data_IF_686813292398
#
_entry.id   IF_686813292398
#
_cell.length_a   1.000
_cell.length_b   1.000
_cell.length_c   1.000
_cell.angle_alpha   90.00
_cell.angle_beta   90.00
_cell.angle_gamma   90.00
#
_symmetry.space_group_name_H-M   'P 1'
#
loop_
_entity.id
_entity.type
_entity.pdbx_description
1 polymer ?
#
# COMPACT_ATOMS: atom_id res chain seq x y z
N UNK A 1 -12.56 22.29 15.62
CA UNK A 1 -13.91 21.46 15.97
C UNK A 1 -13.37 20.82 14.40
N UNK A 2 -12.92 19.40 14.94
CA UNK A 2 -12.59 18.28 13.38
C UNK A 2 -13.95 17.77 13.10
N UNK A 3 -14.16 18.01 11.95
CA UNK A 3 -14.85 17.23 11.13
C UNK A 3 -15.05 15.86 10.59
N UNK A 4 -15.57 15.34 11.51
CA UNK A 4 -15.69 13.86 11.22
C UNK A 4 -17.02 13.29 11.15
N UNK A 5 -17.41 13.22 10.28
CA UNK A 5 -18.59 13.26 9.93
C UNK A 5 -19.45 11.88 9.64
N UNK A 6 -20.14 10.97 10.78
CA UNK A 6 -20.72 9.00 10.87
C UNK A 6 -21.75 9.46 9.68
N UNK A 7 -21.71 8.94 8.68
CA UNK A 7 -23.08 9.12 7.81
C UNK A 7 -23.64 7.42 7.95
N UNK A 8 -23.91 7.19 8.99
CA UNK A 8 -24.92 6.30 9.51
C UNK A 8 -26.06 6.07 8.10
N UNK A 9 -25.74 5.68 6.87
CA UNK A 9 -26.32 4.32 6.21
C UNK A 9 -26.91 3.24 7.17
N UNK A 10 -28.33 3.04 7.13
CA UNK A 10 -28.22 1.69 7.46
C UNK A 10 -28.49 1.17 6.12
N UNK A 11 -27.59 0.68 5.50
CA UNK A 11 -27.43 -0.45 4.16
C UNK A 11 -28.20 -0.92 4.38
N UNK A 12 -29.73 -0.82 3.74
CA UNK A 12 -30.47 -2.33 4.38
C UNK A 12 -30.07 -3.42 3.30
N UNK A 13 -30.03 -4.33 3.54
CA UNK A 13 -29.83 -5.75 3.28
C UNK A 13 -30.62 -5.94 1.61
N UNK A 14 -30.27 -5.08 1.01
CA UNK A 14 -31.65 -5.02 -0.42
C UNK A 14 -30.73 -3.91 -1.19
N UNK A 15 -29.42 -3.38 -1.10
CA UNK A 15 -28.78 -2.90 -1.83
C UNK A 15 -27.80 -4.33 -2.49
N UNK A 16 -28.24 -4.88 -3.72
CA UNK A 16 -28.20 -6.27 -3.91
C UNK A 16 -26.75 -6.66 -3.93
N UNK A 17 -26.48 -7.97 -3.32
CA UNK A 17 -25.26 -8.27 -3.30
C UNK A 17 -25.35 -8.30 -5.48
N UNK A 18 -25.01 -7.35 -5.84
CA UNK A 18 -24.49 -8.03 -6.99
C UNK A 18 -23.21 -8.54 -6.90
N UNK A 19 -23.64 -10.22 -7.14
CA UNK A 19 -22.91 -10.94 -7.45
C UNK A 19 -22.08 -11.13 -8.35
N UNK A 20 -21.06 -9.75 -8.46
CA UNK A 20 -20.32 -10.11 -9.68
C UNK A 20 -19.29 -10.96 -9.06
N UNK A 21 -19.43 -11.72 -9.54
CA UNK A 21 -18.31 -12.76 -9.56
C UNK A 21 -17.09 -12.39 -10.19
N UNK A 22 -15.99 -12.48 -9.92
CA UNK A 22 -14.66 -11.75 -10.27
C UNK A 22 -14.78 -13.07 -11.51
N UNK A 23 -14.37 -12.57 -12.65
CA UNK A 23 -13.77 -13.50 -13.44
C UNK A 23 -12.06 -13.96 -13.72
N UNK A 24 -12.35 -15.51 -13.21
CA UNK A 24 -10.76 -15.85 -12.84
C UNK A 24 -10.29 -16.59 -14.20
N UNK A 25 -9.26 -16.30 -14.83
CA UNK A 25 -8.36 -16.62 -15.87
C UNK A 25 -7.59 -17.65 -15.33
N UNK A 26 -8.21 -19.54 -15.07
CA UNK A 26 -7.31 -20.25 -14.71
C UNK A 26 -6.26 -20.95 -15.92
N UNK A 27 -4.79 -21.12 -15.60
CA UNK A 27 -3.90 -21.70 -15.84
C UNK A 27 -4.28 -23.35 -16.42
N UNK A 28 -5.30 -23.54 -15.57
CA UNK A 28 -5.49 -25.29 -15.41
C UNK A 28 -6.58 -25.81 -16.07
N UNK A 29 -7.23 -24.67 -17.15
CA UNK A 29 -8.49 -25.20 -18.00
C UNK A 29 -9.68 -25.41 -17.41
N UNK A 30 -9.61 -24.80 -16.06
CA UNK A 30 -10.89 -24.94 -15.16
C UNK A 30 -11.30 -23.12 -15.71
N UNK A 31 -13.47 -23.73 -16.30
CA UNK A 31 -13.98 -22.92 -17.01
C UNK A 31 -14.57 -21.87 -16.12
N UNK A 32 -14.41 -22.69 -14.76
CA UNK A 32 -15.55 -22.17 -13.37
C UNK A 32 -14.67 -21.82 -12.07
N UNK A 33 -14.04 -20.25 -11.48
CA UNK A 33 -13.86 -20.29 -10.83
C UNK A 33 -15.09 -19.93 -9.13
N UNK A 34 -14.43 -20.60 -8.11
CA UNK A 34 -15.70 -20.18 -7.17
C UNK A 34 -15.98 -19.11 -7.20
N UNK A 35 -17.41 -19.05 -6.99
CA UNK A 35 -17.97 -17.16 -6.98
C UNK A 35 -17.57 -17.03 -6.07
N UNK A 36 -15.99 -16.23 -5.65
CA UNK A 36 -16.07 -15.39 -4.29
C UNK A 36 -17.01 -14.48 -4.15
N UNK A 37 -18.27 -13.89 -2.96
CA UNK A 37 -18.81 -12.76 -3.19
C UNK A 37 -18.02 -12.11 -3.15
N UNK A 38 -17.87 -11.19 -4.20
CA UNK A 38 -17.05 -9.52 -4.22
C UNK A 38 -18.20 -8.78 -3.84
N UNK A 39 -17.68 -7.79 -3.35
CA UNK A 39 -18.66 -6.71 -2.81
C UNK A 39 -17.63 -5.06 -3.55
N UNK A 40 -18.16 -3.82 -4.04
CA UNK A 40 -17.68 -3.00 -4.77
C UNK A 40 -17.99 -1.89 -2.91
N UNK A 41 -16.72 -1.92 -2.79
CA UNK A 41 -16.42 -0.63 -1.87
C UNK A 41 -16.69 0.82 -1.98
N UNK A 42 -17.24 1.23 -3.42
CA UNK A 42 -17.19 2.96 -3.47
C UNK A 42 -18.01 3.51 -2.63
N UNK A 43 -17.38 4.79 -1.77
CA UNK A 43 -17.79 5.84 -0.78
C UNK A 43 -19.03 6.14 -0.98
N UNK A 44 -19.55 6.59 -0.03
CA UNK A 44 -21.39 6.73 0.02
C UNK A 44 -21.33 8.37 -0.90
N UNK A 45 -20.47 8.77 -0.65
CA UNK A 45 -20.56 10.55 -1.15
C UNK A 45 -19.02 10.55 -1.67
N UNK A 46 -18.49 9.78 -2.07
CA UNK A 46 -17.32 10.18 -3.41
C UNK A 46 -18.18 10.82 -4.69
N UNK A 47 -17.46 11.77 -5.42
CA UNK A 47 -18.09 11.99 -6.53
C UNK A 47 -17.25 12.10 -8.22
N UNK A 48 -17.47 12.34 -8.96
CA UNK A 48 -16.59 11.98 -10.26
C UNK A 48 -15.14 12.90 -9.99
N UNK A 49 -13.88 12.54 -10.19
CA UNK A 49 -12.86 13.58 -10.45
C UNK A 49 -12.36 13.20 -8.45
N UNK A 50 -13.01 12.46 -8.22
CA UNK A 50 -12.16 12.43 -6.51
C UNK A 50 -11.62 11.23 -6.78
N UNK A 51 -11.76 10.45 -7.36
CA UNK A 51 -10.39 8.99 -7.40
C UNK A 51 -10.04 8.13 -5.87
N UNK A 52 -11.22 8.42 -5.65
CA UNK A 52 -11.24 7.13 -4.52
C UNK A 52 -10.46 6.17 -4.57
N UNK A 53 -9.73 5.33 -3.89
CA UNK A 53 -9.18 3.87 -3.76
C UNK A 53 -7.61 4.13 -4.46
N UNK A 54 -7.05 5.58 -4.36
CA UNK A 54 -5.61 5.62 -5.15
C UNK A 54 -4.88 5.16 -3.77
N UNK A 55 -5.61 5.26 -2.20
CA UNK A 55 -4.50 4.74 -1.23
C UNK A 55 -5.78 3.99 -0.37
N UNK A 56 -5.14 2.65 0.05
CA UNK A 56 -6.13 2.06 1.04
C UNK A 56 -5.02 1.24 1.67
N UNK A 57 -5.92 1.11 2.90
CA UNK A 57 -5.21 -0.03 3.79
C UNK A 57 -6.82 -1.21 4.55
N UNK A 58 -6.06 -2.16 5.10
CA UNK A 58 -7.31 -3.53 5.90
C UNK A 58 -6.82 -3.34 6.87
N UNK A 59 -7.49 -4.12 7.73
CA UNK A 59 -7.10 -4.86 8.97
C UNK A 59 -6.91 -6.03 9.38
N UNK A 60 -6.34 -6.99 9.95
CA UNK A 60 -6.21 -8.50 9.99
C UNK A 60 -7.44 -8.85 9.82
N UNK A 61 -8.37 -8.83 9.82
CA UNK A 61 -9.90 -9.58 9.76
C UNK A 61 -10.39 -9.36 8.24
N UNK A 62 -9.71 -8.08 7.70
CA UNK A 62 -10.43 -7.76 6.40
C UNK A 62 -11.62 -7.21 6.41
N UNK A 63 -12.15 -6.69 7.64
CA UNK A 63 -13.61 -5.90 8.51
C UNK A 63 -13.60 -4.84 8.28
N UNK A 64 -12.25 -3.84 8.85
CA UNK A 64 -12.38 -2.56 8.62
C UNK A 64 -11.71 -2.42 7.24
N UNK A 65 -11.94 -1.34 6.47
CA UNK A 65 -11.18 -0.62 5.23
C UNK A 65 -10.98 0.08 4.95
N UNK A 66 -9.84 1.17 5.48
CA UNK A 66 -9.76 2.65 5.24
C UNK A 66 -9.81 2.71 3.42
N UNK A 67 -9.90 3.62 2.90
CA UNK A 67 -10.03 4.07 1.73
C UNK A 67 -9.80 5.81 1.59
N UNK A 68 -8.88 6.04 0.57
CA UNK A 68 -8.36 7.63 0.84
C UNK A 68 -8.03 8.04 -1.03
N UNK A 69 -7.97 9.29 -0.59
CA UNK A 69 -7.64 10.14 -2.05
C UNK A 69 -7.33 11.51 -1.76
N UNK A 70 -6.14 11.90 -1.89
CA UNK A 70 -5.68 13.01 -1.80
C UNK A 70 -6.69 14.08 -2.74
N UNK A 71 -7.23 13.59 -3.97
CA UNK A 71 -8.03 14.84 -5.03
C UNK A 71 -8.97 15.02 -4.34
N UNK A 72 -9.88 14.46 -3.37
CA UNK A 72 -11.13 14.88 -2.86
C UNK A 72 -11.76 16.06 -2.00
N UNK A 73 -12.61 17.01 -2.99
CA UNK A 73 -13.18 18.09 -1.60
C UNK A 73 -14.11 17.54 -0.76
N UNK A 74 -13.88 18.31 0.13
CA UNK A 74 -14.79 18.47 1.65
C UNK A 74 -15.40 19.87 2.15
N UNK A 75 -16.39 20.15 1.96
CA UNK A 75 -16.88 21.49 1.97
C UNK A 75 -15.89 22.49 0.85
N UNK A 76 -15.75 22.10 -0.39
CA UNK A 76 -15.35 23.19 -1.30
C UNK A 76 -13.53 22.90 -1.04
N UNK A 77 -13.20 22.55 -0.48
CA UNK A 77 -11.26 22.45 -0.32
C UNK A 77 -11.15 21.17 -0.66
N UNK A 78 -10.60 21.16 -1.36
CA UNK A 78 -9.40 19.85 -1.40
C UNK A 78 -8.55 19.59 -0.69
N UNK A 79 -8.69 18.93 0.21
CA UNK A 79 -7.78 18.98 1.10
C UNK A 79 -7.78 17.21 0.97
N UNK A 80 -7.91 16.47 0.45
CA UNK A 80 -8.08 14.80 0.27
C UNK A 80 -9.35 14.49 1.94
N UNK A 81 -9.23 13.51 1.55
CA UNK A 81 -10.20 12.14 2.22
C UNK A 81 -9.75 10.98 2.85
N UNK A 82 -10.45 10.29 3.89
CA UNK A 82 -10.48 9.10 4.25
C UNK A 82 -11.90 8.74 4.29
N UNK A 83 -12.07 7.62 3.96
CA UNK A 83 -13.30 6.54 4.22
C UNK A 83 -13.26 6.00 5.14
N UNK A 84 -13.47 5.08 6.04
CA UNK A 84 -13.52 3.94 7.27
C UNK A 84 -14.55 3.35 6.93
N UNK A 85 -14.85 1.99 6.56
CA UNK A 85 -15.78 1.25 6.88
C UNK A 85 -15.27 0.02 7.45
N UNK A 86 -16.37 0.09 8.20
CA UNK A 86 -16.43 -1.30 9.44
C UNK A 86 -17.63 -2.36 8.74
N UNK A 87 -17.18 -3.55 9.58
CA UNK A 87 -17.81 -4.75 9.49
C UNK A 87 -18.78 -4.94 7.92
N UNK A 88 -17.06 -4.49 7.14
CA UNK A 88 -17.57 -4.97 5.58
C UNK A 88 -17.89 -6.84 4.88
N UNK A 89 -19.14 -6.61 4.46
CA UNK A 89 -19.30 -8.03 3.67
C UNK A 89 -19.98 -8.80 5.49
N UNK A 90 -20.88 -7.38 6.28
CA UNK A 90 -21.81 -7.72 7.23
C UNK A 90 -22.75 -7.10 7.31
N UNK A 91 -23.78 -7.58 8.16
CA UNK A 91 -25.19 -6.62 8.76
C UNK A 91 -24.48 -5.44 10.01
N UNK A 92 -25.25 -4.52 9.38
CA UNK A 92 -24.63 -3.05 9.69
C UNK A 92 -23.28 -2.55 9.53
N UNK A 93 -23.20 -2.60 8.63
CA UNK A 93 -21.72 -1.90 8.08
C UNK A 93 -22.30 -0.28 8.11
N UNK A 94 -20.93 0.52 8.91
CA UNK A 94 -20.44 1.66 8.86
C UNK A 94 -19.93 2.27 8.43
N UNK A 95 -19.58 3.43 8.05
CA UNK A 95 -18.82 4.51 7.53
C UNK A 95 -18.84 6.08 8.22
N UNK A 96 -17.85 6.27 8.13
CA UNK A 96 -16.54 7.32 8.55
C UNK A 96 -16.12 8.54 7.34
N UNK A 97 -16.19 9.73 7.63
CA UNK A 97 -15.47 10.27 6.76
C UNK A 97 -14.57 11.08 7.28
N UNK A 98 -13.42 11.43 7.57
CA UNK A 98 -12.40 11.60 8.33
C UNK A 98 -11.64 13.03 7.26
N UNK A 99 -11.81 14.08 7.58
CA UNK A 99 -11.20 14.83 7.30
C UNK A 99 -9.79 15.76 8.21
N UNK A 100 -8.75 16.45 8.02
CA UNK A 100 -8.40 16.72 9.43
C UNK A 100 -8.86 18.50 9.54
N UNK A 101 -9.25 18.23 10.44
CA UNK A 101 -9.58 19.67 11.55
C UNK A 101 -9.18 21.32 11.08
N UNK A 102 -7.91 21.04 10.04
CA UNK A 102 -7.22 22.05 9.63
C UNK A 102 -7.15 22.70 8.49
N UNK A 103 -7.95 21.58 7.38
CA UNK A 103 -8.03 21.83 5.91
C UNK A 103 -7.91 22.63 5.22
N UNK A 104 -6.82 23.06 4.71
CA UNK A 104 -6.67 23.84 3.19
C UNK A 104 -6.62 22.87 1.86
N UNK A 105 -6.91 23.77 0.82
CA UNK A 105 -6.93 23.47 -0.34
C UNK A 105 -5.20 22.61 -0.85
N UNK A 106 -5.06 21.66 -1.59
CA UNK A 106 -4.12 21.09 -1.92
C UNK A 106 -3.49 20.31 -0.55
N UNK A 107 -3.70 20.22 0.65
CA UNK A 107 -3.31 19.37 1.54
C UNK A 107 -3.05 18.37 1.45
N UNK A 108 -3.44 17.30 0.54
CA UNK A 108 -2.72 16.08 0.28
C UNK A 108 -2.63 15.06 1.15
N UNK A 109 -3.97 15.19 1.80
CA UNK A 109 -4.14 14.34 2.62
C UNK A 109 -4.54 13.14 2.51
N UNK A 110 -4.36 12.19 3.06
CA UNK A 110 -4.35 10.55 2.36
C UNK A 110 -3.46 10.35 1.33
N UNK A 111 -2.40 10.75 1.68
CA UNK A 111 -1.32 10.70 0.56
C UNK A 111 -0.94 8.83 0.16
N UNK A 112 -0.95 8.53 1.68
CA UNK A 112 -0.66 7.22 2.08
C UNK A 112 -1.67 7.23 3.40
N UNK A 113 -2.00 5.65 3.61
CA UNK A 113 -2.20 4.95 4.60
C UNK A 113 -1.99 3.66 5.30
N UNK A 114 -2.02 3.56 6.51
CA UNK A 114 -1.93 2.36 7.19
C UNK A 114 -2.45 2.11 8.25
N UNK A 115 -3.41 1.10 8.28
CA UNK A 115 -3.76 0.02 9.77
C UNK A 115 -3.50 -0.85 10.35
N UNK A 116 -3.63 -0.58 11.67
CA UNK A 116 -3.27 -1.57 12.68
C UNK A 116 -3.94 -2.92 12.53
N UNK A 117 -3.50 -3.84 13.16
CA UNK A 117 -4.02 -5.11 12.69
C UNK A 117 -5.34 -5.33 13.54
N UNK A 118 -6.25 -4.60 14.36
CA UNK A 118 -7.22 -4.62 15.27
C UNK A 118 -8.25 -3.24 14.55
N UNK A 119 -7.43 -3.15 13.49
CA UNK A 119 -8.70 -1.77 12.41
C UNK A 119 -9.45 -0.53 13.08
N UNK A 120 -8.52 0.03 14.53
CA UNK A 120 -8.92 0.93 15.35
C UNK A 120 -7.58 1.72 15.46
N UNK A 121 -6.33 1.78 14.55
CA UNK A 121 -5.38 2.74 14.83
C UNK A 121 -5.10 2.87 13.34
N UNK A 122 -5.55 3.95 12.72
CA UNK A 122 -5.31 4.60 11.38
C UNK A 122 -3.93 5.74 11.07
N UNK A 123 -2.97 5.53 10.53
CA UNK A 123 -2.16 6.61 10.20
C UNK A 123 -2.11 7.04 9.05
N UNK A 124 -2.17 8.49 8.81
CA UNK A 124 -2.44 9.27 7.63
C UNK A 124 -1.35 9.84 6.81
N UNK A 125 -0.87 9.77 6.08
CA UNK A 125 0.47 10.38 5.00
C UNK A 125 -0.41 12.57 4.61
N UNK A 126 0.36 13.01 4.52
CA UNK A 126 -0.05 14.31 3.86
C UNK A 126 1.22 15.39 3.62
N UNK A 127 1.02 14.84 2.51
CA UNK A 127 2.35 15.85 1.93
C UNK A 127 2.05 16.91 0.77
N UNK A 128 1.65 18.29 1.20
CA UNK A 128 0.76 19.05 0.21
C UNK A 128 2.41 19.65 -0.20
N UNK A 129 2.18 20.65 -1.55
CA UNK A 129 3.13 20.73 -2.22
C UNK A 129 3.80 21.92 -1.60
N UNK A 130 3.13 22.74 -0.70
CA UNK A 130 3.69 24.11 -0.38
C UNK A 130 3.67 24.29 0.91
N UNK A 131 3.22 23.94 1.65
CA UNK A 131 3.13 23.25 3.12
C UNK A 131 3.77 22.59 3.93
N UNK A 132 3.80 22.64 5.47
CA UNK A 132 4.46 21.58 6.44
C UNK A 132 3.77 19.88 6.37
N UNK A 133 4.68 19.23 5.76
CA UNK A 133 4.18 17.69 5.63
C UNK A 133 3.84 17.11 6.98
N UNK A 134 2.43 16.32 7.21
CA UNK A 134 2.55 15.93 8.24
C UNK A 134 1.86 14.12 8.53
N UNK A 135 1.97 13.66 9.38
CA UNK A 135 1.33 12.85 9.17
C UNK A 135 0.47 12.50 11.00
N UNK A 136 -0.66 11.93 10.10
CA UNK A 136 -1.63 11.79 11.40
C UNK A 136 -1.79 10.48 12.21
N UNK A 137 -1.81 10.46 13.37
CA UNK A 137 -2.47 9.22 14.06
C UNK A 137 -4.03 9.29 14.44
N UNK A 138 -4.82 8.83 14.08
CA UNK A 138 -6.16 8.64 14.30
C UNK A 138 -6.66 7.34 14.88
N UNK A 139 -7.86 7.41 16.14
CA UNK A 139 -7.83 6.10 16.67
C UNK A 139 -8.99 5.81 17.23
N UNK A 140 -9.84 5.03 16.53
CA UNK A 140 -11.13 4.67 17.19
C UNK A 140 -11.40 4.42 18.26
N UNK A 141 -12.59 5.04 19.20
CA UNK A 141 -13.08 4.44 20.05
C UNK A 141 -14.16 3.79 20.81
N UNK A 142 -14.35 2.93 19.90
CA UNK A 142 -15.69 2.29 19.70
C UNK A 142 -17.03 2.90 19.17
N UNK A 143 -16.98 4.62 18.97
CA UNK A 143 -18.16 5.52 18.93
C UNK A 143 -17.64 5.81 17.65
N UNK A 144 -16.49 6.20 17.62
CA UNK A 144 -16.08 7.83 16.46
C UNK A 144 -14.59 7.15 16.02
N UNK A 145 -13.92 7.44 15.02
CA UNK A 145 -12.67 8.25 14.87
C UNK A 145 -12.39 9.55 15.40
N UNK A 146 -11.25 9.47 16.19
CA UNK A 146 -10.48 10.60 16.94
C UNK A 146 -8.98 11.25 16.88
N UNK A 147 -8.47 12.02 16.31
CA UNK A 147 -7.09 12.65 16.16
C UNK A 147 -6.57 12.56 17.25
N UNK A 148 -5.77 11.37 17.49
CA UNK A 148 -5.24 11.14 18.74
C UNK A 148 -3.25 11.86 18.57
N UNK A 149 -3.05 12.20 17.50
CA UNK A 149 -1.54 12.76 17.50
C UNK A 149 -1.60 13.40 16.37
N UNK A 150 -0.65 14.35 16.09
CA UNK A 150 0.17 14.68 14.42
C UNK A 150 1.53 15.18 15.10
N UNK A 151 2.18 14.79 13.89
CA UNK A 151 3.79 15.00 13.62
C UNK A 151 3.99 15.62 12.20
N UNK A 152 5.09 16.72 12.41
CA UNK A 152 5.79 17.17 11.52
C UNK A 152 7.53 17.18 11.68
N UNK A 153 8.17 16.81 10.69
CA UNK A 153 9.59 17.11 10.94
C UNK A 153 10.05 18.52 10.47
N UNK A 154 11.14 18.77 9.40
CA UNK A 154 11.40 19.51 8.65
C UNK A 154 11.32 19.59 7.59
N UNK A 155 10.63 20.68 7.25
CA UNK A 155 9.89 21.09 6.02
C UNK A 155 10.45 20.51 4.69
N UNK A 156 9.80 19.93 4.02
CA UNK A 156 10.42 20.07 2.41
C UNK A 156 11.60 18.43 2.18
N UNK A 157 10.67 17.88 3.47
CA UNK A 157 11.41 16.04 3.86
C UNK A 157 10.61 15.18 3.06
N UNK A 158 9.22 15.72 2.98
CA UNK A 158 8.22 14.93 2.26
C UNK A 158 7.75 13.39 3.73
N UNK A 159 7.63 14.03 4.39
CA UNK A 159 7.19 13.45 6.15
C UNK A 159 5.95 12.66 5.29
N UNK A 160 6.03 11.26 5.66
CA UNK A 160 4.48 10.55 5.49
C UNK A 160 4.49 10.23 4.01
N UNK A 161 5.11 10.71 3.03
CA UNK A 161 4.74 9.85 1.50
C UNK A 161 4.65 8.39 1.44
N UNK A 162 5.45 7.60 2.55
CA UNK A 162 4.93 6.44 3.00
C UNK A 162 4.41 6.07 4.34
N UNK A 163 3.89 5.26 4.69
CA UNK A 163 3.73 5.21 5.77
C UNK A 163 3.20 3.42 6.27
N UNK A 164 3.91 2.65 7.49
CA UNK A 164 3.44 1.49 8.27
C UNK A 164 3.11 0.90 9.38
N UNK A 165 2.32 0.34 10.00
CA UNK A 165 2.38 0.26 11.40
C UNK A 165 2.04 -0.88 12.11
N UNK A 166 2.68 -1.31 13.15
CA UNK A 166 2.79 -2.62 13.51
C UNK A 166 1.63 -3.20 13.95
N UNK A 167 1.16 -4.46 14.09
CA UNK A 167 -0.31 -5.20 14.32
C UNK A 167 -0.44 -4.35 15.56
N UNK A 168 -0.05 -4.36 16.59
CA UNK A 168 -0.28 -3.84 18.04
C UNK A 168 -0.94 -1.98 18.00
N UNK A 169 -0.43 -1.19 16.76
CA UNK A 169 -0.88 0.07 16.80
C UNK A 169 0.04 0.85 17.37
N UNK A 170 1.20 0.39 18.12
CA UNK A 170 2.15 1.19 19.07
C UNK A 170 3.22 1.55 18.08
N UNK A 171 3.85 0.90 17.27
CA UNK A 171 5.04 1.60 16.48
C UNK A 171 4.33 1.89 14.87
N UNK A 172 4.62 2.82 14.99
CA UNK A 172 4.75 3.31 12.93
C UNK A 172 5.95 3.59 12.88
N UNK A 173 5.81 4.13 11.19
CA UNK A 173 7.22 4.14 10.74
C UNK A 173 6.73 5.59 9.42
N UNK A 174 7.01 6.29 9.16
CA UNK A 174 6.62 7.50 8.23
C UNK A 174 8.13 7.32 7.30
N UNK A 175 7.88 7.52 6.25
CA UNK A 175 8.93 7.56 5.52
C UNK A 175 8.84 9.09 4.80
N UNK A 176 10.53 9.69 4.38
CA UNK A 176 10.65 11.14 4.13
C UNK A 176 11.87 11.09 3.25
N UNK A 177 11.47 10.94 2.36
CA UNK A 177 12.12 10.34 0.74
C UNK A 177 13.00 11.92 0.47
N UNK A 178 12.28 13.08 0.35
CA UNK A 178 12.79 14.34 0.14
C UNK A 178 14.04 14.70 1.22
N UNK A 179 14.27 14.18 2.46
CA UNK A 179 15.03 14.36 3.12
C UNK A 179 16.57 14.42 3.41
N UNK A 180 17.28 15.79 3.40
CA UNK A 180 18.14 16.17 3.06
C UNK A 180 18.94 17.03 4.84
N UNK A 181 20.41 16.09 4.80
CA UNK A 181 21.15 16.77 5.89
C UNK A 181 22.25 17.70 6.14
N UNK A 182 22.92 17.86 5.05
CA UNK A 182 23.91 18.27 4.36
C UNK A 182 23.98 17.73 2.90
N UNK A 183 25.29 18.32 2.07
CA UNK A 183 25.72 17.76 0.72
C UNK A 183 25.18 17.47 -0.73
N UNK A 184 23.93 18.41 -0.73
CA UNK A 184 23.12 17.62 -2.09
C UNK A 184 22.66 16.28 -2.17
N UNK A 185 23.23 15.39 -1.47
CA UNK A 185 23.32 13.90 -1.66
C UNK A 185 21.39 13.31 -1.23
N UNK A 186 20.63 13.74 -0.86
CA UNK A 186 19.03 14.18 -0.92
C UNK A 186 18.99 12.33 -0.52
N UNK A 187 19.52 11.97 0.78
CA UNK A 187 19.82 10.19 1.34
C UNK A 187 18.44 10.26 1.41
N UNK A 188 17.42 10.75 1.96
CA UNK A 188 16.49 10.61 2.55
C UNK A 188 16.33 9.90 3.93
N UNK A 189 14.71 9.50 4.48
CA UNK A 189 15.01 9.10 5.88
C UNK A 189 13.88 8.45 6.36
N UNK A 190 13.85 7.55 7.29
CA UNK A 190 12.75 6.97 7.61
C UNK A 190 12.43 6.94 9.18
N UNK A 191 11.52 7.58 9.78
CA UNK A 191 11.38 8.57 10.78
C UNK A 191 10.49 7.22 11.42
N UNK A 192 10.72 6.67 13.09
CA UNK A 192 10.07 5.47 13.49
C UNK A 192 9.31 6.22 14.73
N UNK A 193 8.59 6.04 15.24
CA UNK A 193 7.35 6.64 16.21
C UNK A 193 7.00 5.64 16.91
N UNK A 194 7.31 5.82 18.42
CA UNK A 194 6.43 4.61 19.44
C UNK A 194 5.55 5.23 20.26
N UNK A 195 4.69 4.44 20.68
CA UNK A 195 3.52 4.86 21.62
C UNK A 195 4.16 4.83 23.02
N UNK A 196 4.50 5.67 23.71
CA UNK A 196 5.00 5.67 25.58
C UNK A 196 3.36 5.66 26.18
N UNK A 197 4.14 5.86 27.64
CA UNK A 197 3.29 6.17 28.49
C UNK A 197 2.34 7.64 28.56
N UNK A 198 3.29 8.78 28.06
CA UNK A 198 2.90 9.89 28.42
C UNK A 198 2.50 10.55 26.05
N UNK A 199 2.33 9.55 25.73
CA UNK A 199 1.93 9.69 23.75
C UNK A 199 3.23 8.95 23.25
N UNK A 200 3.14 9.50 21.72
CA UNK A 200 3.78 9.45 20.73
C UNK A 200 5.20 10.25 20.91
N UNK A 201 6.24 8.86 20.75
CA UNK A 201 7.16 10.24 20.54
C UNK A 201 8.61 9.28 19.59
N UNK A 202 9.31 10.27 18.87
CA UNK A 202 10.25 9.92 17.81
C UNK A 202 11.49 8.96 18.58
N UNK A 203 11.21 7.50 18.09
CA UNK A 203 12.37 6.74 18.45
C UNK A 203 13.28 6.72 17.94
N UNK A 204 13.54 6.92 16.37
CA UNK A 204 14.57 6.83 15.54
C UNK A 204 14.70 7.12 14.00
N UNK A 205 15.71 8.01 13.50
CA UNK A 205 15.49 7.74 12.00
C UNK A 205 16.35 7.22 11.70
N UNK A 206 15.89 6.45 10.71
CA UNK A 206 16.89 5.33 9.76
C UNK A 206 17.19 6.02 8.40
N UNK A 207 18.77 5.79 8.40
CA UNK A 207 19.40 6.55 6.94
C UNK A 207 20.35 5.26 6.98
N UNK A 208 20.74 4.44 5.86
CA UNK A 208 21.84 3.40 5.67
C UNK A 208 22.81 3.99 5.51
N UNK A 209 23.79 3.19 5.95
CA UNK A 209 25.30 3.93 6.08
C UNK A 209 26.49 3.77 4.91
N UNK A 210 25.55 3.87 3.65
CA UNK A 210 26.22 3.40 2.43
C UNK A 210 25.30 4.10 1.18
N UNK A 211 24.89 5.72 1.84
CA UNK A 211 24.38 6.40 1.47
C UNK A 211 24.91 6.93 0.13
N UNK A 212 24.47 7.29 -1.11
CA UNK A 212 24.51 7.98 -2.21
C UNK A 212 23.75 9.34 -2.26
N UNK A 213 24.58 10.07 -3.64
CA UNK A 213 23.57 10.86 -4.24
C UNK A 213 22.66 10.21 -4.85
N UNK A 214 21.19 11.00 -4.45
CA UNK A 214 19.79 11.12 -4.60
C UNK A 214 19.35 9.47 -4.29
N UNK A 215 19.65 9.38 -3.17
CA UNK A 215 18.77 8.12 -2.34
C UNK A 215 17.76 7.62 -2.16
N UNK A 216 17.23 8.56 -1.64
CA UNK A 216 15.95 8.80 -1.44
C UNK A 216 14.92 7.93 -0.47
N UNK A 217 15.55 7.10 0.65
CA UNK A 217 14.97 6.01 1.24
C UNK A 217 13.80 6.76 1.71
N UNK A 218 12.67 5.72 2.23
CA UNK A 218 11.68 6.20 2.43
C UNK A 218 10.83 6.32 1.81
N UNK A 219 10.62 6.34 0.39
CA UNK A 219 9.60 5.73 -0.72
C UNK A 219 8.61 5.21 -1.03
N UNK A 220 9.36 3.96 -0.14
CA UNK A 220 8.49 2.89 -0.12
C UNK A 220 8.90 2.16 1.24
N UNK A 221 7.77 1.93 1.91
CA UNK A 221 8.19 0.66 3.27
C UNK A 221 7.50 -0.25 3.91
N UNK A 222 7.88 -1.27 4.13
CA UNK A 222 7.19 -2.43 5.00
C UNK A 222 7.20 -2.74 6.87
N UNK A 223 6.69 -3.23 6.82
CA UNK A 223 6.98 -3.12 8.75
C UNK A 223 6.43 -5.00 8.93
N UNK A 224 7.19 -5.32 10.20
CA UNK A 224 6.44 -6.49 10.72
C UNK A 224 5.31 -6.55 11.56
N UNK A 225 4.49 -7.61 11.59
CA UNK A 225 3.67 -7.15 12.68
C UNK A 225 4.12 -6.96 14.19
N UNK A 226 5.11 -7.30 14.94
CA UNK A 226 5.40 -7.17 15.85
C UNK A 226 6.20 -6.05 15.65
N UNK A 227 6.40 -5.23 14.87
CA UNK A 227 7.40 -3.88 14.93
C UNK A 227 8.84 -3.95 14.77
N UNK A 228 9.34 -5.13 14.84
CA UNK A 228 10.49 -5.23 14.81
C UNK A 228 11.65 -5.21 13.84
N UNK A 229 10.80 -5.72 12.24
CA UNK A 229 11.78 -5.46 10.91
C UNK A 229 10.99 -4.07 10.25
N UNK A 230 11.93 -3.55 9.36
CA UNK A 230 11.42 -2.34 8.63
C UNK A 230 12.24 -2.44 7.14
N UNK A 231 11.44 -2.92 6.23
CA UNK A 231 12.34 -2.35 4.85
C UNK A 231 12.01 -0.79 4.59
N UNK A 232 13.20 -0.40 3.83
CA UNK A 232 12.89 1.12 3.21
C UNK A 232 13.36 0.72 1.72
N UNK A 233 12.73 0.95 0.80
CA UNK A 233 13.44 1.49 -0.51
C UNK A 233 14.32 2.58 -0.50
N UNK A 234 15.40 2.52 -1.47
CA UNK A 234 16.45 3.23 -1.74
C UNK A 234 16.21 3.62 -2.92
N UNK A 235 15.95 5.05 -3.50
CA UNK A 235 15.85 5.07 -5.64
C UNK A 235 17.40 5.67 -5.29
N UNK A 236 17.74 4.80 -6.67
CA UNK A 236 19.41 4.95 -7.02
C UNK A 236 19.33 5.42 -8.57
N UNK A 237 19.70 6.61 -9.06
CA UNK A 237 20.44 7.06 -10.00
C UNK A 237 20.68 6.15 -11.30
N UNK A 238 20.56 6.92 -12.47
CA UNK A 238 21.00 6.23 -13.66
C UNK A 238 22.59 5.69 -13.77
N UNK A 239 23.85 6.08 -12.84
CA UNK A 239 25.07 5.93 -13.21
C UNK A 239 25.49 5.41 -11.25
N UNK A 240 24.32 4.65 -10.84
CA UNK A 240 24.59 4.19 -9.80
C UNK A 240 25.03 2.42 -9.88
N UNK A 241 26.18 2.19 -8.72
CA UNK A 241 26.44 0.51 -9.19
C UNK A 241 25.67 -0.23 -8.47
N UNK A 242 24.59 0.11 -8.24
CA UNK A 242 23.15 -0.50 -8.58
C UNK A 242 21.66 -0.40 -8.96
N UNK A 243 21.79 -0.70 -10.23
CA UNK A 243 21.43 -0.47 -11.46
C UNK A 243 19.92 -0.64 -11.18
N UNK A 244 19.09 -1.61 -10.37
CA UNK A 244 17.98 -1.72 -10.27
C UNK A 244 17.22 -0.62 -9.27
N UNK A 245 18.11 -0.60 -8.17
CA UNK A 245 18.14 0.21 -6.50
C UNK A 245 17.69 -1.13 -5.31
N UNK A 246 17.76 -0.79 -4.42
CA UNK A 246 18.06 -1.59 -3.05
C UNK A 246 17.03 -1.26 -2.34
N UNK A 247 16.85 -2.08 -1.50
CA UNK A 247 15.75 -2.07 -0.44
C UNK A 247 16.50 -2.85 1.26
N UNK A 248 16.54 -1.51 1.71
CA UNK A 248 17.55 -1.94 3.44
C UNK A 248 16.80 -2.37 4.17
N UNK A 249 17.00 -3.85 5.23
CA UNK A 249 16.17 -3.68 6.48
C UNK A 249 17.09 -3.20 7.35
N UNK A 250 16.27 -2.91 8.09
CA UNK A 250 16.61 -2.36 9.60
C UNK A 250 15.85 -3.30 10.32
N UNK A 251 16.29 -3.76 11.86
CA UNK A 251 15.98 -4.48 12.65
C UNK A 251 16.17 -3.63 14.38
N UNK A 252 14.43 -3.56 15.09
CA UNK A 252 15.01 -3.29 16.25
C UNK A 252 15.50 -4.79 17.33
N UNK A 253 16.59 -4.41 17.74
CA UNK A 253 16.98 -5.10 18.74
C UNK A 253 17.62 -4.30 20.03
N UNK A 254 17.43 -5.03 21.07
CA UNK A 254 18.17 -4.58 22.70
C UNK A 254 17.77 -3.11 22.60
N UNK A 255 16.75 -2.14 22.08
CA UNK A 255 16.11 -1.09 22.53
C UNK A 255 17.03 -0.01 21.37
N UNK A 256 17.22 -0.58 20.31
CA UNK A 256 18.21 0.01 18.84
C UNK A 256 17.83 -0.31 17.61
N UNK A 257 17.87 0.00 16.59
CA UNK A 257 17.38 0.45 15.49
C UNK A 257 18.80 -0.04 14.63
N UNK A 258 18.82 -1.05 13.89
CA UNK A 258 20.54 -1.13 12.70
C UNK A 258 19.86 -2.03 11.82
N UNK A 259 20.67 -1.52 10.51
CA UNK A 259 20.87 -1.96 9.81
C UNK A 259 21.21 -3.49 9.55
N UNK A 260 20.74 -4.43 8.78
CA UNK A 260 21.04 -6.15 8.65
C UNK A 260 20.88 -6.33 7.38
N UNK A 261 20.51 -5.88 6.42
CA UNK A 261 20.57 -6.37 5.14
C UNK A 261 20.53 -4.90 4.28
N UNK A 262 21.45 -5.16 3.15
CA UNK A 262 20.84 -4.59 1.94
C UNK A 262 20.17 -5.70 0.85
N UNK A 263 19.35 -5.52 0.30
CA UNK A 263 18.72 -6.28 -0.62
C UNK A 263 18.63 -5.91 -2.22
N UNK A 264 19.12 -6.83 -3.35
CA UNK A 264 18.85 -5.99 -4.74
C UNK A 264 18.82 -7.53 -5.38
N UNK A 265 18.44 -7.55 -6.77
CA UNK A 265 17.89 -8.41 -7.72
C UNK A 265 19.38 -9.22 -7.90
N UNK A 266 19.41 -10.13 -7.80
CA UNK A 266 20.37 -10.72 -8.96
C UNK A 266 20.91 -10.62 -10.05
N UNK A 267 19.73 -10.27 -11.00
CA UNK A 267 19.93 -9.33 -11.99
C UNK A 267 19.40 -8.25 -11.80
N UNK A 268 19.78 -7.47 -12.67
CA UNK A 268 19.21 -5.99 -13.15
C UNK A 268 18.38 -6.15 -14.29
N UNK A 269 17.26 -5.45 -14.18
CA UNK A 269 16.39 -5.59 -15.08
C UNK A 269 15.82 -4.32 -15.77
N UNK A 270 15.93 -3.31 -14.79
CA UNK A 270 15.43 -2.03 -14.87
C UNK A 270 16.68 -1.34 -14.23
N UNK A 271 16.19 0.17 -14.74
CA UNK A 271 17.15 1.64 -14.44
C UNK A 271 16.44 2.06 -12.57
N UNK A 272 16.49 1.69 -11.42
CA UNK A 272 16.10 1.88 -10.06
C UNK A 272 14.94 1.72 -9.62
N UNK A 273 14.10 0.44 -10.78
CA UNK A 273 12.81 0.24 -10.63
C UNK A 273 12.94 -0.89 -8.87
N UNK A 274 13.17 -1.71 -8.58
CA UNK A 274 13.24 -2.73 -7.55
C UNK A 274 12.97 -1.93 -6.26
N UNK A 275 11.96 -2.41 -5.59
CA UNK A 275 11.14 -2.07 -4.28
C UNK A 275 9.96 -1.12 -4.51
N UNK A 276 9.49 -0.60 -5.80
CA UNK A 276 8.73 0.70 -5.70
C UNK A 276 7.70 -0.04 -4.83
N UNK A 277 7.22 -0.98 -4.47
CA UNK A 277 6.17 -1.57 -4.08
C UNK A 277 6.82 -2.46 -2.86
N UNK A 278 6.55 -2.83 -1.50
CA UNK A 278 7.20 -3.19 -0.34
C UNK A 278 6.25 -3.97 0.45
N UNK A 279 5.81 -5.32 0.49
CA UNK A 279 5.11 -6.08 1.53
C UNK A 279 6.10 -7.01 2.56
N UNK A 280 5.87 -7.22 3.64
CA UNK A 280 6.91 -7.74 4.76
C UNK A 280 5.57 -8.69 5.64
N UNK A 281 5.92 -10.10 5.45
CA UNK A 281 5.30 -10.85 6.60
C UNK A 281 4.98 -10.77 7.92
N UNK A 282 4.29 -10.98 8.67
CA UNK A 282 4.57 -10.77 9.78
C UNK A 282 5.08 -10.97 10.83
N UNK A 283 6.05 -12.10 10.74
CA UNK A 283 7.27 -12.40 11.73
C UNK A 283 8.37 -12.23 11.01
N UNK A 284 8.13 -10.52 9.99
CA UNK A 284 9.23 -10.15 9.36
C UNK A 284 10.71 -11.35 8.55
N UNK A 285 10.03 -12.06 8.49
CA UNK A 285 10.76 -13.49 7.60
C UNK A 285 10.90 -13.19 6.29
N UNK A 286 9.40 -13.33 5.61
CA UNK A 286 9.54 -12.48 4.49
C UNK A 286 9.23 -11.28 3.35
N UNK A 287 9.89 -10.81 2.53
CA UNK A 287 9.60 -9.63 2.12
C UNK A 287 9.57 -9.62 0.57
N UNK A 288 8.57 -9.15 -0.14
CA UNK A 288 8.28 -8.76 -1.41
C UNK A 288 8.63 -7.25 -1.87
N UNK A 289 9.24 -7.51 -3.22
CA UNK A 289 9.92 -6.10 -3.72
C UNK A 289 9.00 -5.87 -4.83
N UNK A 290 8.35 -5.51 -5.11
CA UNK A 290 7.93 -4.45 -6.72
C UNK A 290 8.91 -4.14 -7.50
N UNK A 291 8.75 -4.55 -9.10
CA UNK A 291 9.79 -3.44 -9.88
C UNK A 291 8.92 -3.86 -11.28
N UNK A 292 8.26 -2.27 -11.07
CA UNK A 292 7.13 -2.26 -12.51
C UNK A 292 8.34 -2.22 -13.80
N UNK A 293 9.33 -1.37 -13.20
CA UNK A 293 10.26 -1.28 -14.82
C UNK A 293 11.59 -2.46 -14.86
N UNK A 294 11.05 -3.75 -14.45
CA UNK A 294 12.08 -4.54 -14.96
C UNK A 294 11.14 -4.32 -16.67
N UNK A 295 12.55 -5.07 -17.33
CA UNK A 295 11.89 -4.92 -19.27
C UNK A 295 12.56 -6.38 -19.16
N UNK A 296 12.75 -7.42 -18.58
CA UNK A 296 13.56 -8.55 -18.68
C UNK A 296 12.97 -9.69 -20.38
N UNK A 297 11.18 -9.24 -20.06
CA UNK A 297 10.77 -9.59 -21.12
C UNK A 297 9.74 -9.29 -22.23
N UNK A 298 9.28 -7.82 -21.57
CA UNK A 298 8.52 -6.56 -22.68
C UNK A 298 9.14 -5.39 -21.71
N UNK A 299 9.11 -4.27 -22.74
CA UNK A 299 9.55 -2.80 -22.27
C UNK A 299 8.29 -2.88 -21.22
N UNK A 300 8.75 -2.05 -19.63
CA UNK A 300 7.83 -2.13 -18.83
C UNK A 300 7.14 -3.36 -17.61
N UNK A 301 7.25 -4.44 -18.25
CA UNK A 301 6.45 -5.64 -18.33
C UNK A 301 5.93 -6.01 -16.55
N UNK A 302 7.07 -5.90 -15.41
CA UNK A 302 7.39 -5.57 -14.32
C UNK A 302 7.51 -7.28 -13.67
N UNK A 303 7.81 -7.02 -12.20
CA UNK A 303 7.86 -8.24 -11.67
C UNK A 303 7.92 -8.18 -10.33
N UNK A 304 8.10 -9.32 -9.42
CA UNK A 304 7.82 -8.95 -7.77
C UNK A 304 8.70 -10.38 -7.43
N UNK A 305 10.00 -9.19 -6.77
CA UNK A 305 11.19 -10.28 -6.17
C UNK A 305 11.20 -10.58 -4.62
N UNK A 306 11.15 -11.91 -4.20
CA UNK A 306 11.12 -12.62 -2.91
C UNK A 306 11.95 -13.00 -2.19
N UNK A 307 11.89 -12.47 -1.60
CA UNK A 307 13.24 -12.78 -0.32
C UNK A 307 13.37 -13.00 1.20
N UNK A 308 13.89 -14.68 1.45
CA UNK A 308 13.19 -14.70 3.16
C UNK A 308 14.70 -14.81 3.65
N UNK A 309 14.30 -14.46 5.24
CA UNK A 309 15.07 -14.62 6.21
C UNK A 309 15.61 -16.09 6.63
N UNK A 310 16.68 -16.21 6.72
CA UNK A 310 17.76 -17.59 7.09
C UNK A 310 18.01 -16.97 8.31
N UNK A 311 18.80 -18.30 8.90
CA UNK A 311 19.55 -18.16 9.73
C UNK A 311 20.69 -17.77 10.08
N UNK A 312 21.62 -17.33 8.87
CA UNK A 312 22.40 -16.79 8.24
C UNK A 312 22.36 -15.49 7.51
N UNK A 313 20.91 -15.07 7.24
CA UNK A 313 20.53 -13.91 6.87
C UNK A 313 19.51 -14.05 6.05
N UNK A 314 19.48 -12.66 4.95
CA UNK A 314 18.60 -12.54 3.88
C UNK A 314 19.18 -13.27 2.58
N UNK A 315 18.16 -14.29 2.00
CA UNK A 315 18.42 -14.59 1.37
C UNK A 315 16.98 -14.49 -0.25
N UNK A 316 17.84 -14.66 -1.63
CA UNK A 316 16.90 -14.77 -2.45
C UNK A 316 15.90 -15.81 -2.37
N UNK A 317 14.69 -15.87 -2.79
CA UNK A 317 13.27 -17.12 -2.51
C UNK A 317 13.28 -16.95 -4.57
N UNK A 318 12.46 -16.15 -4.70
CA UNK A 318 12.31 -16.46 -5.83
C UNK A 318 12.03 -14.61 -6.69
N UNK A 319 11.13 -15.04 -8.04
CA UNK A 319 10.34 -13.96 -8.55
C UNK A 319 9.03 -14.56 -8.99
N UNK A 320 8.09 -13.66 -9.31
CA UNK A 320 6.75 -13.88 -9.87
C UNK A 320 6.82 -12.49 -10.68
N UNK A 321 6.33 -13.55 -12.62
CA UNK A 321 5.95 -12.60 -12.96
C UNK A 321 4.67 -12.63 -14.35
N UNK A 322 4.27 -11.55 -14.81
CA UNK A 322 3.30 -11.53 -15.38
C UNK A 322 2.88 -12.67 -16.31
N UNK A 323 2.51 -13.43 -16.92
CA UNK A 323 2.05 -14.27 -17.93
C UNK A 323 0.32 -14.08 -18.02
N UNK A 324 0.66 -13.78 -19.71
CA UNK A 324 1.85 -13.58 -20.46
C UNK A 324 2.53 -12.42 -19.99
N UNK A 325 3.55 -12.17 -20.61
CA UNK A 325 4.30 -10.58 -20.64
C UNK A 325 3.53 -9.31 -21.11
N UNK A 326 2.87 -8.49 -20.22
CA UNK A 326 2.35 -7.16 -21.42
C UNK A 326 3.22 -6.15 -21.21
N UNK A 327 3.64 -5.60 -22.78
CA UNK A 327 4.83 -4.47 -22.25
C UNK A 327 3.44 -3.13 -22.15
N UNK A 328 4.10 -2.72 -20.87
CA UNK A 328 3.35 -1.42 -20.09
C UNK A 328 2.52 -2.18 -19.69
N UNK A 329 2.42 -3.38 -18.98
CA UNK A 329 1.71 -4.33 -17.95
C UNK A 329 1.57 -3.59 -16.59
N UNK A 330 3.57 -3.07 -15.85
CA UNK A 330 3.32 -2.68 -14.72
C UNK A 330 3.11 -3.64 -13.57
N UNK A 331 3.19 -4.95 -13.95
CA UNK A 331 3.66 -5.96 -13.01
C UNK A 331 4.37 -5.07 -11.35
N UNK A 332 3.41 -5.98 -10.28
CA UNK A 332 4.74 -4.99 -9.50
C UNK A 332 4.47 -4.11 -8.73
N UNK A 333 3.71 -3.05 -9.81
CA UNK A 333 3.24 -1.51 -9.09
C UNK A 333 2.76 -1.80 -7.95
N UNK A 334 1.87 -2.63 -7.13
CA UNK A 334 0.83 -2.65 -5.76
C UNK A 334 1.62 -4.65 -5.36
N UNK A 335 1.78 -4.95 -4.20
CA UNK A 335 2.06 -6.26 -3.53
C UNK A 335 1.74 -6.15 -2.03
N UNK A 336 0.90 -7.44 -1.84
CA UNK A 336 0.30 -7.77 -1.04
C UNK A 336 0.54 -9.19 -0.43
N UNK A 337 0.91 -9.47 0.89
CA UNK A 337 1.18 -10.50 1.65
C UNK A 337 0.69 -10.85 2.78
N UNK A 338 0.18 -12.16 2.70
CA UNK A 338 -0.84 -12.51 4.01
C UNK A 338 0.43 -12.74 5.20
N UNK A 339 -0.33 -12.67 6.26
CA UNK A 339 0.78 -13.02 7.48
C UNK A 339 1.72 -13.84 7.79
N UNK A 340 1.46 -15.21 7.18
CA UNK A 340 2.30 -16.18 6.96
C UNK A 340 3.53 -16.19 6.02
N UNK A 341 3.27 -15.29 4.99
CA UNK A 341 3.89 -14.83 4.12
C UNK A 341 3.54 -16.17 3.12
N UNK A 342 2.57 -16.99 2.59
CA UNK A 342 2.56 -17.91 1.69
C UNK A 342 1.82 -17.69 0.70
N UNK A 343 0.60 -16.61 1.02
CA UNK A 343 -0.08 -15.91 -0.51
C UNK A 343 0.29 -14.53 -0.33
N UNK A 344 0.37 -13.90 -2.03
CA UNK A 344 0.85 -12.86 -2.74
C UNK A 344 0.11 -12.47 -3.53
N UNK A 345 -0.62 -11.30 -3.51
CA UNK A 345 -1.17 -11.04 -4.78
C UNK A 345 -0.38 -9.49 -4.72
N UNK A 346 0.00 -9.61 -6.10
CA UNK A 346 0.51 -8.30 -7.11
C UNK A 346 -0.24 -8.01 -8.16
N UNK A 347 -0.65 -6.34 -7.88
CA UNK A 347 -1.14 -5.45 -9.39
C UNK A 347 -0.62 -5.36 -10.50
N UNK A 348 -1.19 -5.87 -11.96
CA UNK A 348 -0.74 -5.33 -12.80
C UNK A 348 -1.85 -4.47 -13.62
N UNK A 349 -1.58 -2.92 -13.17
CA UNK A 349 -2.51 -2.01 -13.70
C UNK A 349 -2.53 -1.75 -15.26
N UNK A 350 -1.46 -2.17 -16.15
CA UNK A 350 -1.43 -1.93 -17.65
C UNK A 350 -1.89 -3.43 -18.15
N UNK A 351 -2.52 -4.03 -17.45
CA UNK A 351 -3.00 -5.38 -17.90
C UNK A 351 -4.43 -5.43 -19.06
N UNK A 352 -4.01 -5.76 -20.02
CA UNK A 352 -5.58 -5.87 -21.31
C UNK A 352 -6.28 -6.83 -21.29
N UNK A 353 -7.56 -6.36 -20.54
CA UNK A 353 -8.14 -7.47 -20.20
C UNK A 353 -9.64 -7.47 -21.48
N UNK A 354 -9.86 -8.76 -22.08
CA UNK A 354 -10.98 -8.89 -22.93
C UNK A 354 -11.04 -7.68 -23.81
N UNK A 355 -9.27 -7.29 -24.38
CA UNK A 355 -9.78 -6.27 -25.50
C UNK A 355 -9.78 -4.76 -24.75
N UNK A 356 -9.96 -4.08 -23.57
CA UNK A 356 -10.13 -3.28 -22.41
C UNK A 356 -8.51 -2.98 -22.15
N UNK A 357 -7.64 -1.77 -22.91
CA UNK A 357 -6.48 -1.83 -22.57
C UNK A 357 -6.42 -0.90 -21.07
N UNK A 358 -5.49 -1.21 -20.47
CA UNK A 358 -5.45 -0.82 -19.24
C UNK A 358 -6.64 -0.99 -17.95
N UNK A 359 -7.12 -1.81 -18.48
CA UNK A 359 -8.22 -2.54 -17.00
C UNK A 359 -7.38 -2.90 -16.22
N UNK A 360 -6.46 -3.37 -15.70
CA UNK A 360 -5.96 -3.47 -15.12
C UNK A 360 -6.48 -5.18 -14.18
N UNK A 361 -5.53 -5.95 -13.68
CA UNK A 361 -5.39 -6.83 -12.78
C UNK A 361 -4.72 -6.99 -11.77
N UNK A 362 -5.31 -8.43 -10.90
CA UNK A 362 -4.35 -8.95 -9.51
C UNK A 362 -3.68 -10.54 -10.07
N UNK A 363 -2.83 -10.26 -9.69
CA UNK A 363 -2.24 -11.99 -9.74
C UNK A 363 -2.10 -12.67 -8.86
N UNK A 364 -2.72 -13.72 -8.00
CA UNK A 364 -2.85 -14.32 -6.87
C UNK A 364 -1.29 -15.35 -7.42
N UNK A 365 -0.42 -15.69 -6.28
CA UNK A 365 0.37 -16.40 -6.08
C UNK A 365 0.49 -17.17 -4.69
N UNK A 366 0.55 -18.76 -4.28
CA UNK A 366 0.50 -19.39 -3.44
C UNK A 366 2.36 -19.99 -3.21
N UNK A 367 2.64 -20.41 -2.28
CA UNK A 367 3.81 -20.71 -1.79
C UNK A 367 3.58 -21.90 -1.90
N UNK A 368 4.23 -23.29 -3.12
CA UNK A 368 4.49 -24.65 -2.54
C UNK A 368 5.48 -25.22 -2.45
N UNK A 369 6.12 -26.60 -2.31
CA UNK A 369 7.71 -26.96 -2.06
C UNK A 369 8.06 -26.42 -3.38
N UNK A 370 7.84 -26.27 -4.43
CA UNK A 370 8.22 -25.98 -5.37
C UNK A 370 8.93 -24.14 -5.74
N UNK A 371 7.99 -23.53 -4.98
CA UNK A 371 8.57 -22.12 -4.72
C UNK A 371 6.85 -21.52 -5.26
N UNK A 372 7.09 -20.57 -5.53
CA UNK A 372 5.82 -19.57 -5.61
C UNK A 372 4.80 -19.81 -7.04
N UNK A 373 3.49 -20.24 -7.17
CA UNK A 373 3.18 -20.43 -8.04
C UNK A 373 1.77 -19.85 -8.10
N UNK A 374 1.55 -18.99 -9.59
CA UNK A 374 0.06 -18.37 -9.98
C UNK A 374 -0.97 -19.11 -9.80
N UNK A 375 -1.89 -19.06 -9.16
CA UNK A 375 -2.97 -19.78 -8.91
C UNK A 375 -4.35 -18.88 -9.04
N UNK A 376 -4.61 -17.70 -9.64
CA UNK A 376 -5.56 -16.99 -9.91
C UNK A 376 -4.87 -15.85 -10.74
N UNK A 377 -5.47 -15.21 -11.69
CA UNK A 377 -5.52 -14.00 -11.95
C UNK A 377 -7.32 -13.09 -12.08
N UNK A 378 -7.06 -12.23 -11.09
CA UNK A 378 -8.43 -11.36 -10.93
C UNK A 378 -8.23 -10.02 -11.81
N UNK A 379 -9.74 -9.85 -11.78
CA UNK A 379 -10.00 -8.78 -12.71
C UNK A 379 -11.69 -8.43 -12.18
N UNK A 380 -11.39 -6.45 -12.58
CA UNK A 380 -12.63 -5.81 -12.34
C UNK A 380 -14.05 -6.69 -12.89
N UNK A 381 -15.09 -6.29 -11.75
CA UNK A 381 -16.31 -7.37 -12.10
C UNK A 381 -17.08 -6.46 -13.29
N UNK A 382 -16.44 -4.94 -13.43
CA UNK A 382 -17.27 -4.45 -14.47
C UNK A 382 -16.08 -3.93 -15.13
N UNK A 383 -16.26 -4.60 -16.18
CA UNK A 383 -14.78 -3.57 -17.65
C UNK A 383 -15.41 -1.88 -17.46
N UNK A 384 -15.31 -1.23 -16.90
CA UNK A 384 -16.14 0.10 -17.30
C UNK A 384 -15.37 0.80 -18.50
N UNK A 385 -14.25 0.79 -18.13
CA UNK A 385 -13.05 1.92 -19.33
C UNK A 385 -12.14 1.76 -19.30
N UNK A 386 -11.71 1.96 -20.91
CA UNK A 386 -9.96 1.93 -21.19
C UNK A 386 -9.39 2.84 -20.01
N UNK A 387 -8.35 2.47 -19.10
CA UNK A 387 -7.32 3.39 -18.25
C UNK A 387 -8.13 3.07 -16.57
N UNK A 388 -8.79 2.43 -16.61
CA UNK A 388 -9.32 1.92 -15.54
C UNK A 388 -8.63 1.77 -13.96
N UNK A 389 -7.60 0.79 -14.74
CA UNK A 389 -6.11 0.70 -13.23
C UNK A 389 -6.30 -0.27 -12.64
N UNK A 390 -7.40 -1.89 -12.33
CA UNK A 390 -7.76 -2.39 -11.52
C UNK A 390 -6.22 -2.80 -10.64
N UNK A 391 -5.70 -2.83 -9.79
CA UNK A 391 -4.78 -3.55 -9.20
C UNK A 391 -3.79 -2.54 -8.88
N UNK A 392 -4.41 -0.80 -8.98
CA UNK A 392 -3.29 -0.12 -8.34
C UNK A 392 -3.31 -0.19 -6.74
N UNK A 393 -3.91 -0.49 -6.36
CA UNK A 393 -3.59 -0.74 -4.60
C UNK A 393 -4.35 -2.01 -4.25
N UNK A 394 -3.45 -2.68 -3.95
CA UNK A 394 -3.78 -4.17 -3.67
C UNK A 394 -3.68 -4.80 -1.44
N UNK A 395 -4.74 -4.95 -1.23
CA UNK A 395 -4.07 -5.03 0.21
C UNK A 395 -4.98 -6.64 0.60
N UNK A 396 -4.82 -7.17 1.74
CA UNK A 396 -4.98 -8.14 2.12
C UNK A 396 -5.07 -8.29 3.58
N UNK A 397 -6.12 -9.03 3.88
CA UNK A 397 -6.38 -9.79 5.26
C UNK A 397 -5.19 -10.38 5.71
N UNK A 398 -5.11 -11.08 6.76
CA UNK A 398 -3.91 -11.56 7.35
C UNK A 398 -3.93 -13.25 7.29
N UNK A 399 -4.99 -13.34 6.86
CA UNK A 399 -5.24 -14.56 6.00
C UNK A 399 -5.52 -14.87 4.99
N UNK A 400 -5.15 -13.81 3.97
CA UNK A 400 -5.25 -13.91 2.21
C UNK A 400 -6.73 -14.42 1.89
N UNK A 401 -7.54 -14.63 2.95
CA UNK A 401 -8.81 -14.94 1.71
C UNK A 401 -9.60 -13.94 1.76
N UNK A 402 -9.48 -12.65 2.78
CA UNK A 402 -10.24 -11.82 2.04
C UNK A 402 -9.21 -10.46 1.62
N UNK A 403 -9.14 -9.59 0.97
CA UNK A 403 -8.31 -8.68 -0.26
C UNK A 403 -9.33 -7.62 -0.36
N UNK A 404 -8.58 -6.38 -0.94
CA UNK A 404 -9.16 -5.49 -1.67
C UNK A 404 -8.61 -4.89 -2.84
N UNK A 405 -8.87 -4.34 -3.63
CA UNK A 405 -8.00 -3.96 -4.92
C UNK A 405 -9.19 -2.59 -5.18
N UNK A 406 -8.25 -1.51 -6.13
CA UNK A 406 -8.49 -0.65 -6.57
C UNK A 406 -8.63 -0.65 -7.93
N UNK A 407 -9.09 0.39 -7.96
CA UNK A 407 -9.34 0.93 -9.85
C UNK A 407 -9.74 2.44 -9.76
N UNK A 408 -8.72 3.51 -9.51
CA UNK A 408 -8.97 4.76 -8.91
C UNK A 408 -9.18 6.00 -10.33
N UNK A 409 -9.37 5.16 -11.26
CA UNK A 409 -9.72 5.71 -13.02
C UNK A 409 -10.91 5.57 -13.42
N UNK A 410 -11.73 4.16 -12.63
CA UNK A 410 -12.70 3.76 -13.28
C UNK A 410 -13.57 4.61 -13.16
N UNK A 411 -14.41 4.87 -14.17
CA UNK A 411 -16.08 5.83 -14.06
C UNK A 411 -16.99 5.20 -13.79
N UNK A 412 -17.77 4.48 -12.71
CA UNK A 412 -18.41 3.36 -12.52
C UNK A 412 -20.03 4.24 -13.03
N UNK A 413 -20.70 4.81 -13.64
CA UNK A 413 -21.93 5.15 -14.15
C UNK A 413 -21.76 6.60 -13.98
N UNK A 414 -20.35 7.59 -13.84
CA UNK A 414 -20.95 8.63 -14.20
C UNK A 414 -20.15 9.38 -12.73
N UNK A 415 -19.75 8.29 -11.94
CA UNK A 415 -19.42 9.04 -10.79
C UNK A 415 -18.00 7.81 -10.72
N UNK A 416 -16.78 8.32 -10.62
CA UNK A 416 -15.59 7.99 -10.73
C UNK A 416 -14.88 7.93 -8.98
N UNK A 417 -15.78 6.52 -8.58
CA UNK A 417 -15.90 6.18 -7.36
C UNK A 417 -14.69 4.96 -7.27
N UNK A 418 -13.72 4.77 -7.60
CA UNK A 418 -12.78 3.87 -7.31
C UNK A 418 -12.53 2.87 -7.06
#
# INVERSE_FOLDING_TARGET
MSAIIRTMALIPALYGYLSASLTCLSASGQTTCPSSPSQLLAPIDSVNGDKAGFVSAVDNSGSVVAIGTAAAAHAGVRSGVVWVRTRVGQVGEAEWKIVPANAFDFMNFAASLALNASGNTLIVGCTPAFAVERVFVYRFDGQQWNEEWVVSETAGDDLGYSVAISAAGDVFAAGAPMRSECCTIWPGGIYVYRRGATGWYREALLVPTDVVLNFHIGNSIAMSGDGRYLAGRAFVSQNSPVPSGAVYIFEHNAGAWTQVAKLQEPVAYSNGGFGMALAMAFDGRTLVAGNTSDSRFAPLNGAATIFHRTITGWAFDGVVLPIPPIPGGYFGGSVSLNSVGDRLFVGEVGAIVAGVDDAGRVDEFHRGASGWTRVASHVAPALTATGAGFGKVVRSSASGHRWIASEPWADFNGIDSG
#
